data_IF_984697398899
#
_entry.id   IF_984697398899
#
_cell.length_a   1.000
_cell.length_b   1.000
_cell.length_c   1.000
_cell.angle_alpha   90.00
_cell.angle_beta   90.00
_cell.angle_gamma   90.00
#
_symmetry.space_group_name_H-M   'P 1'
#
loop_
_entity.id
_entity.type
_entity.pdbx_description
1 polymer ?
#
# COMPACT_ATOMS: atom_id res chain seq x y z
N UNK A 1 12.63 14.93 6.11
CA UNK A 1 13.99 15.65 6.64
C UNK A 1 13.63 16.35 7.73
N UNK A 2 14.85 16.17 8.31
CA UNK A 2 14.43 17.16 9.92
C UNK A 2 14.91 18.51 10.12
N UNK A 3 14.39 19.38 10.52
CA UNK A 3 14.99 20.95 10.47
C UNK A 3 16.18 20.87 11.49
N UNK A 4 17.01 21.27 10.92
CA UNK A 4 18.21 21.70 11.83
C UNK A 4 18.09 22.86 12.67
N UNK A 5 17.03 23.93 12.78
CA UNK A 5 17.00 24.73 13.90
C UNK A 5 15.85 24.31 14.71
N UNK A 6 14.93 23.74 14.36
CA UNK A 6 13.65 23.48 15.54
C UNK A 6 13.74 22.22 16.03
N UNK A 7 14.27 20.89 14.90
CA UNK A 7 13.84 19.53 15.07
C UNK A 7 12.63 19.18 14.90
N UNK A 8 12.03 20.01 14.24
CA UNK A 8 10.29 19.61 13.53
C UNK A 8 11.09 18.51 12.56
N UNK A 9 9.90 17.45 12.50
CA UNK A 9 10.14 16.61 11.32
C UNK A 9 9.47 17.23 9.95
N UNK A 10 9.99 17.31 8.70
CA UNK A 10 9.31 17.98 8.05
C UNK A 10 9.37 17.09 6.98
N UNK A 11 8.07 17.30 5.89
CA UNK A 11 7.87 16.55 4.81
C UNK A 11 8.52 17.00 3.74
N UNK A 12 9.30 15.93 2.74
CA UNK A 12 10.15 16.30 1.55
C UNK A 12 9.26 17.23 0.67
N UNK A 13 10.04 18.15 0.49
CA UNK A 13 9.64 19.12 -0.57
C UNK A 13 9.09 20.45 -0.27
N UNK A 14 9.18 20.75 1.16
CA UNK A 14 8.97 21.75 1.71
C UNK A 14 10.04 22.91 1.26
N UNK A 15 9.77 24.23 1.07
CA UNK A 15 11.16 25.28 0.64
C UNK A 15 11.03 25.97 1.89
N UNK A 16 10.22 25.78 2.95
CA UNK A 16 10.41 26.58 4.16
C UNK A 16 9.78 26.22 5.47
N UNK A 17 10.23 25.95 6.62
CA UNK A 17 9.91 25.06 7.56
C UNK A 17 8.57 25.99 8.09
N UNK A 18 7.55 25.42 8.44
CA UNK A 18 6.34 26.42 9.06
C UNK A 18 5.99 26.42 10.44
N UNK A 19 7.14 25.77 11.11
CA UNK A 19 7.29 26.17 12.27
C UNK A 19 8.37 27.53 12.83
N UNK A 20 9.20 26.92 12.46
CA UNK A 20 10.41 28.43 12.46
C UNK A 20 10.94 29.17 11.14
N UNK A 21 10.26 28.90 10.04
CA UNK A 21 10.17 29.98 9.20
C UNK A 21 11.54 29.95 8.18
N UNK A 22 12.27 29.13 8.62
CA UNK A 22 13.88 28.79 8.25
C UNK A 22 13.30 28.46 7.07
N UNK A 23 14.25 28.98 5.58
CA UNK A 23 14.23 28.33 4.16
C UNK A 23 15.11 27.37 4.28
N UNK A 24 14.78 25.90 3.51
CA UNK A 24 15.46 24.67 3.64
C UNK A 24 15.44 25.13 2.55
N UNK A 25 17.05 25.07 1.68
CA UNK A 25 18.18 25.38 0.29
C UNK A 25 17.80 23.75 0.10
N UNK A 26 17.41 22.52 0.53
CA UNK A 26 17.90 21.21 0.49
C UNK A 26 16.98 20.95 -1.22
N UNK A 27 17.49 20.41 -2.42
CA UNK A 27 16.62 20.28 -3.46
C UNK A 27 15.46 18.59 -3.03
N UNK A 28 14.44 18.83 -3.36
CA UNK A 28 13.42 17.78 -3.07
C UNK A 28 13.79 16.85 -3.48
N UNK A 29 13.82 15.81 -2.68
CA UNK A 29 14.12 14.32 -2.97
C UNK A 29 12.97 13.62 -3.20
N UNK A 30 12.88 13.37 -4.51
CA UNK A 30 11.51 12.55 -4.99
C UNK A 30 11.33 11.64 -3.83
N UNK A 31 9.66 11.54 -4.05
CA UNK A 31 9.07 11.07 -2.83
C UNK A 31 9.20 10.10 -3.01
N UNK A 32 9.46 9.17 -1.62
CA UNK A 32 9.90 7.89 -1.36
C UNK A 32 9.21 6.81 -1.30
N UNK A 33 8.92 6.43 -2.49
CA UNK A 33 7.63 4.97 -3.02
C UNK A 33 7.26 4.99 -2.07
N UNK A 34 5.85 5.18 -2.31
CA UNK A 34 4.46 4.35 -2.20
C UNK A 34 4.56 2.76 -2.44
N UNK A 35 4.66 1.98 -1.04
CA UNK A 35 4.63 0.94 -0.26
C UNK A 35 3.74 -0.30 -1.79
N UNK A 36 3.57 -0.22 -2.86
CA UNK A 36 2.62 -1.05 -3.63
C UNK A 36 3.46 -2.42 -3.31
N UNK A 37 2.73 -3.11 -2.04
CA UNK A 37 2.98 -4.13 -1.45
C UNK A 37 2.35 -4.75 -2.90
N UNK A 38 2.96 -5.95 -3.78
CA UNK A 38 2.38 -6.72 -5.02
C UNK A 38 1.82 -7.78 -4.46
N UNK A 39 2.01 -7.81 -2.91
CA UNK A 39 1.77 -9.54 -2.63
C UNK A 39 0.11 -9.63 -2.23
N UNK A 40 -0.64 -8.80 -2.39
CA UNK A 40 -2.32 -8.63 -1.99
C UNK A 40 -2.61 -9.50 -3.37
N UNK A 41 -2.22 -9.24 -4.58
CA UNK A 41 -3.24 -9.31 -5.92
C UNK A 41 -2.90 -10.79 -6.35
N UNK A 42 -2.52 -12.00 -5.84
CA UNK A 42 -2.54 -13.22 -6.23
C UNK A 42 -3.18 -14.43 -5.03
N UNK A 43 -3.37 -13.98 -3.74
CA UNK A 43 -3.65 -15.12 -3.01
C UNK A 43 -5.22 -14.98 -3.15
N UNK A 44 -6.41 -13.57 -3.01
CA UNK A 44 -7.56 -13.50 -3.24
C UNK A 44 -8.56 -14.15 -4.50
N UNK A 45 -7.05 -14.17 -5.67
CA UNK A 45 -7.66 -14.57 -6.89
C UNK A 45 -7.69 -16.35 -6.49
N UNK A 46 -6.63 -17.05 -5.90
CA UNK A 46 -6.74 -18.41 -5.86
C UNK A 46 -7.86 -18.68 -4.53
N UNK A 47 -8.47 -18.24 -3.89
CA UNK A 47 -9.10 -18.37 -2.71
C UNK A 47 -10.53 -18.33 -3.43
N UNK A 48 -10.79 -17.46 -4.47
CA UNK A 48 -12.16 -17.57 -5.14
C UNK A 48 -12.11 -18.52 -5.65
N UNK A 49 -11.51 -19.20 -6.59
CA UNK A 49 -10.99 -20.24 -7.58
C UNK A 49 -11.53 -21.53 -7.21
N UNK A 50 -10.93 -21.68 -6.00
CA UNK A 50 -10.61 -22.84 -5.17
C UNK A 50 -12.36 -22.61 -4.38
N UNK A 51 -12.93 -21.81 -3.99
CA UNK A 51 -14.53 -21.82 -3.75
C UNK A 51 -15.44 -22.10 -4.61
N UNK A 52 -15.16 -21.54 -5.93
CA UNK A 52 -16.19 -21.90 -7.15
C UNK A 52 -16.32 -23.47 -7.47
N UNK A 53 -15.11 -24.14 -7.17
CA UNK A 53 -14.51 -25.34 -8.10
C UNK A 53 -15.39 -26.28 -6.81
N UNK A 54 -14.90 -26.10 -5.74
CA UNK A 54 -15.62 -26.75 -4.71
C UNK A 54 -17.58 -26.44 -4.52
N UNK A 55 -18.06 -25.68 -4.74
CA UNK A 55 -19.35 -25.83 -4.74
C UNK A 55 -19.86 -26.52 -6.22
N UNK A 56 -19.50 -26.25 -7.44
CA UNK A 56 -19.88 -27.05 -8.49
C UNK A 56 -19.50 -28.57 -8.26
N UNK A 57 -18.63 -28.52 -7.37
CA UNK A 57 -18.11 -30.28 -7.09
C UNK A 57 -19.08 -31.08 -5.89
N UNK A 58 -19.54 -30.10 -5.19
CA UNK A 58 -20.49 -30.67 -4.20
C UNK A 58 -21.74 -30.38 -5.13
N UNK A 59 -22.16 -29.71 -5.73
CA UNK A 59 -23.78 -29.89 -6.40
C UNK A 59 -23.71 -30.75 -7.78
N UNK A 60 -22.80 -30.84 -8.68
CA UNK A 60 -22.50 -31.92 -9.23
C UNK A 60 -22.71 -33.61 -8.60
N UNK A 61 -22.01 -33.57 -7.49
CA UNK A 61 -21.54 -35.16 -6.60
C UNK A 61 -23.23 -35.28 -6.03
N UNK A 62 -24.19 -34.11 -5.42
CA UNK A 62 -25.22 -34.32 -4.98
C UNK A 62 -26.19 -34.35 -5.72
N UNK A 63 -26.15 -34.17 -7.04
CA UNK A 63 -26.76 -34.26 -8.56
C UNK A 63 -27.02 -35.77 -8.92
N UNK A 64 -25.82 -36.36 -8.89
CA UNK A 64 -25.23 -37.51 -8.93
C UNK A 64 -26.08 -38.51 -8.14
N UNK A 65 -25.75 -37.86 -6.72
CA UNK A 65 -26.57 -38.95 -5.79
C UNK A 65 -27.65 -39.16 -5.25
N UNK A 66 -28.13 -38.29 -6.04
CA UNK A 66 -29.97 -38.21 -5.82
C UNK A 66 -30.64 -38.81 -7.02
#
# INVERSE_FOLDING_TARGET
>A
MICKTCGTELRDGVRMCPICGTQQITPPQPPKNIRNNPKIFTKTRIVSFLLILFFIGVGLWRMLTQ
#
